data_IF_913886603163
#
_entry.id   IF_913886603163
#
_cell.length_a   1.000
_cell.length_b   1.000
_cell.length_c   1.000
_cell.angle_alpha   90.00
_cell.angle_beta   90.00
_cell.angle_gamma   90.00
#
_symmetry.space_group_name_H-M   'P 1'
#
loop_
_entity.id
_entity.type
_entity.pdbx_description
1 polymer ?
#
# COMPACT_ATOMS: atom_id res chain seq x y z
N UNK A 1 1.45 18.65 -5.36
CA UNK A 1 -0.31 18.59 -5.45
C UNK A 1 -1.03 18.67 -3.98
N UNK A 2 -1.98 19.07 -4.36
CA UNK A 2 -2.54 19.14 -2.59
C UNK A 2 -3.08 17.78 -1.97
N UNK A 3 -2.87 17.73 -0.96
CA UNK A 3 -3.04 15.99 -0.24
C UNK A 3 -4.47 15.42 -0.23
N UNK A 4 -5.20 16.47 -0.22
CA UNK A 4 -6.69 16.35 -0.25
C UNK A 4 -7.70 15.97 -1.56
N UNK A 5 -6.75 16.06 -2.88
CA UNK A 5 -6.83 15.54 -3.84
C UNK A 5 -5.90 14.76 -4.54
N UNK A 6 -5.14 14.19 -3.78
CA UNK A 6 -4.42 12.47 -3.92
C UNK A 6 -5.04 11.42 -3.92
N UNK A 7 -5.08 10.68 -4.96
CA UNK A 7 -5.71 9.54 -4.89
C UNK A 7 -4.66 8.22 -4.54
N UNK A 8 -5.16 7.74 -2.77
CA UNK A 8 -4.21 6.46 -2.16
C UNK A 8 -5.01 6.89 -0.78
N UNK A 9 -5.28 5.83 0.02
CA UNK A 9 -5.41 5.37 1.21
C UNK A 9 -4.57 4.81 2.27
N UNK A 10 -4.10 5.33 2.97
CA UNK A 10 -3.10 5.12 4.51
C UNK A 10 -3.66 3.82 5.04
N UNK A 11 -3.15 2.95 5.51
CA UNK A 11 -3.31 1.94 6.37
C UNK A 11 -2.78 2.38 7.58
N UNK A 12 -3.44 1.92 8.76
CA UNK A 12 -3.36 2.65 10.26
C UNK A 12 -2.16 1.37 10.80
N UNK A 13 -2.51 0.15 10.02
CA UNK A 13 -2.20 -1.21 10.49
C UNK A 13 -1.21 -1.38 9.61
N UNK A 14 -0.17 -1.91 10.26
CA UNK A 14 0.97 -2.87 9.12
C UNK A 14 -0.25 -4.08 8.47
N UNK A 15 -0.11 -4.07 7.29
CA UNK A 15 -0.53 -5.89 6.81
C UNK A 15 0.11 -6.85 7.24
N UNK A 16 0.01 -7.79 7.88
CA UNK A 16 0.72 -9.22 8.46
C UNK A 16 1.17 -9.77 6.91
N UNK A 17 0.94 -10.11 5.63
CA UNK A 17 0.99 -10.50 4.64
C UNK A 17 2.06 -10.17 4.06
N UNK A 18 2.79 -9.34 4.24
CA UNK A 18 4.11 -8.25 3.82
C UNK A 18 4.93 -8.91 4.26
N UNK A 19 6.42 -9.66 4.16
CA UNK A 19 7.33 -10.56 4.45
C UNK A 19 8.37 -8.84 4.97
N UNK A 20 8.42 -8.41 3.39
CA UNK A 20 9.76 -7.12 3.93
C UNK A 20 9.33 -6.18 3.92
N UNK A 21 10.15 -4.89 4.53
CA UNK A 21 9.72 -4.07 4.90
C UNK A 21 9.05 -2.86 4.26
N UNK A 22 10.16 -2.87 2.73
CA UNK A 22 9.54 -2.16 1.37
C UNK A 22 8.23 -2.56 1.23
N UNK A 23 7.70 -3.51 1.39
CA UNK A 23 6.46 -4.25 0.89
C UNK A 23 5.43 -3.48 1.93
N UNK A 24 5.50 -3.96 3.01
CA UNK A 24 4.94 -3.36 4.41
C UNK A 24 4.63 -2.06 3.95
N UNK A 25 5.96 -0.50 4.34
CA UNK A 25 5.94 0.52 3.66
C UNK A 25 4.95 0.96 2.09
N UNK A 26 4.96 0.45 1.01
CA UNK A 26 4.25 0.57 0.17
C UNK A 26 2.82 0.20 0.40
N UNK A 27 2.28 -0.92 0.58
CA UNK A 27 1.13 -1.23 0.90
C UNK A 27 0.25 -0.27 2.19
N UNK A 28 1.13 0.48 3.51
CA UNK A 28 0.81 1.20 4.17
C UNK A 28 0.74 2.80 3.73
N UNK A 29 1.52 2.76 2.74
CA UNK A 29 0.96 3.86 1.88
C UNK A 29 -0.06 4.24 0.78
N UNK A 30 -0.25 3.19 0.97
CA UNK A 30 -1.29 2.85 -0.09
C UNK A 30 -0.87 3.34 -1.42
N UNK A 31 0.46 3.13 -1.67
CA UNK A 31 0.79 3.21 -3.08
C UNK A 31 0.45 1.64 -3.92
N UNK A 32 0.54 1.03 -3.49
CA UNK A 32 0.45 -0.38 -4.38
C UNK A 32 -0.96 -1.34 -3.36
N UNK A 33 -1.91 -2.10 -4.09
CA UNK A 33 -2.93 -2.92 -3.35
C UNK A 33 -2.66 -4.25 -4.15
N UNK A 34 -2.82 -5.06 -3.64
CA UNK A 34 -2.39 -6.72 -3.88
C UNK A 34 -3.76 -7.21 -4.52
N UNK A 35 -4.19 -7.26 -5.74
CA UNK A 35 -5.00 -7.85 -6.71
C UNK A 35 -5.46 -9.37 -6.55
N UNK A 36 -3.87 -9.87 -6.69
CA UNK A 36 -3.91 -11.73 -6.35
C UNK A 36 -2.48 -11.98 -5.59
N UNK A 37 -2.24 -13.37 -5.44
CA UNK A 37 -0.99 -13.72 -4.92
C UNK A 37 0.20 -13.54 -6.08
N UNK A 38 1.25 -12.36 -5.67
CA UNK A 38 2.54 -11.69 -6.25
C UNK A 38 2.05 -11.10 -7.55
N UNK A 39 0.63 -10.52 -7.39
CA UNK A 39 -0.10 -8.96 -8.38
C UNK A 39 -0.57 -8.07 -7.93
N UNK A 40 0.48 -6.76 -7.95
CA UNK A 40 -0.17 -5.77 -7.57
C UNK A 40 -0.37 -4.45 -8.57
N UNK A 41 -1.46 -3.76 -8.06
CA UNK A 41 -2.18 -2.72 -9.13
C UNK A 41 -1.33 -1.62 -8.66
N UNK A 42 -0.94 -0.45 -8.98
CA UNK A 42 -0.24 1.32 -9.18
C UNK A 42 -1.14 2.07 -9.02
#
# INVERSE_FOLDING_TARGET
MRFSKLFGKTLRQTPSEAEGTSHQLLLRAGMIAQEAAGIYSF
#
